data_IF_561627842323
#
_entry.id   IF_561627842323
#
_cell.length_a   1.000
_cell.length_b   1.000
_cell.length_c   1.000
_cell.angle_alpha   90.00
_cell.angle_beta   90.00
_cell.angle_gamma   90.00
#
_symmetry.space_group_name_H-M   'P 1'
#
loop_
_entity.id
_entity.type
_entity.pdbx_description
1 polymer ?
#
# COMPACT_ATOMS: atom_id res chain seq x y z
N UNK A 1 1.84 10.21 -14.22
CA UNK A 1 2.03 10.44 -15.55
C UNK A 1 1.53 9.84 -16.68
N UNK A 2 0.99 9.55 -17.86
CA UNK A 2 0.90 8.67 -18.66
C UNK A 2 1.74 8.73 -19.78
N UNK A 3 2.18 7.76 -20.54
CA UNK A 3 3.34 7.83 -21.59
C UNK A 3 3.72 9.11 -22.13
N UNK A 4 2.80 9.65 -21.94
CA UNK A 4 2.52 11.38 -22.82
C UNK A 4 3.10 12.56 -21.71
N UNK A 5 3.30 11.96 -20.63
CA UNK A 5 3.93 12.74 -19.69
C UNK A 5 2.27 14.02 -19.26
N UNK A 6 0.75 13.73 -19.13
CA UNK A 6 -0.47 14.45 -18.91
C UNK A 6 -0.42 14.13 -17.52
N UNK A 7 -0.69 15.20 -16.70
CA UNK A 7 -1.15 15.03 -15.51
C UNK A 7 -3.23 15.37 -15.37
N UNK A 8 -3.39 14.36 -14.30
CA UNK A 8 -4.93 14.18 -14.41
C UNK A 8 -5.17 14.47 -12.95
N UNK A 9 -5.55 15.53 -12.00
CA UNK A 9 -6.19 15.66 -11.38
C UNK A 9 -7.32 14.95 -11.04
N UNK A 10 -7.66 14.53 -9.29
CA UNK A 10 -8.46 14.32 -8.92
C UNK A 10 -9.29 14.92 -8.12
N UNK A 11 -9.44 16.21 -8.25
CA UNK A 11 -9.93 17.17 -7.46
C UNK A 11 -10.43 18.50 -8.74
N UNK A 12 -11.95 18.55 -8.13
CA UNK A 12 -12.07 19.79 -9.07
C UNK A 12 -12.91 19.32 -10.44
N UNK A 13 -14.26 20.25 -10.71
CA UNK A 13 -14.06 21.19 -11.75
C UNK A 13 -14.22 22.23 -11.16
N UNK A 14 -13.45 23.75 -11.37
CA UNK A 14 -14.54 24.73 -11.16
C UNK A 14 -15.09 25.35 -12.06
N UNK A 15 -15.06 24.48 -13.05
CA UNK A 15 -16.37 25.10 -14.20
C UNK A 15 -16.18 23.59 -15.34
N UNK A 16 -17.69 23.86 -16.24
CA UNK A 16 -17.96 22.41 -16.52
C UNK A 16 -17.14 21.93 -17.94
N UNK A 17 -16.29 22.82 -18.07
CA UNK A 17 -14.93 23.13 -19.15
C UNK A 17 -13.75 21.60 -18.57
N UNK A 18 -13.67 22.44 -17.18
CA UNK A 18 -12.37 21.62 -16.89
C UNK A 18 -13.15 20.24 -15.65
N UNK A 19 -14.15 19.57 -16.07
CA UNK A 19 -14.39 18.57 -16.11
C UNK A 19 -14.06 17.26 -16.78
N UNK A 20 -14.13 17.53 -17.66
CA UNK A 20 -13.30 16.62 -18.58
C UNK A 20 -11.79 16.08 -18.36
N UNK A 21 -11.14 16.78 -17.52
CA UNK A 21 -9.84 16.26 -17.20
C UNK A 21 -10.01 15.22 -15.37
N UNK A 22 -11.00 15.75 -15.16
CA UNK A 22 -11.40 15.35 -13.74
C UNK A 22 -12.25 14.04 -13.92
N UNK A 23 -13.09 13.68 -14.91
CA UNK A 23 -13.34 12.78 -15.54
C UNK A 23 -12.69 11.25 -15.89
N UNK A 24 -11.91 12.18 -16.85
CA UNK A 24 -10.86 11.24 -17.24
C UNK A 24 -9.44 10.74 -15.92
N UNK A 25 -9.48 11.62 -14.85
CA UNK A 25 -8.69 11.38 -13.71
C UNK A 25 -9.54 10.02 -12.68
N UNK A 26 -10.57 10.57 -12.65
CA UNK A 26 -11.46 9.20 -12.19
C UNK A 26 -11.90 8.29 -12.64
N UNK A 27 -12.15 7.86 -13.92
CA UNK A 27 -12.10 6.61 -15.15
C UNK A 27 -10.38 6.12 -14.87
N UNK A 28 -9.20 6.42 -14.58
CA UNK A 28 -7.79 6.29 -14.44
C UNK A 28 -8.16 5.73 -13.19
N UNK A 29 -8.64 6.04 -12.18
CA UNK A 29 -8.66 5.97 -10.57
C UNK A 29 -9.24 4.23 -10.57
N UNK A 30 -10.66 4.93 -11.23
CA UNK A 30 -11.60 2.80 -11.79
C UNK A 30 -10.61 1.95 -12.13
N UNK A 31 -9.73 2.12 -12.83
CA UNK A 31 -9.17 1.18 -13.49
C UNK A 31 -8.17 0.88 -12.49
N UNK A 32 -7.06 1.40 -11.57
CA UNK A 32 -6.03 0.93 -10.84
C UNK A 32 -6.96 0.43 -10.01
N UNK A 33 -8.37 0.53 -9.35
CA UNK A 33 -9.18 0.04 -8.57
C UNK A 33 -9.39 -1.30 -8.99
N UNK A 34 -9.84 -1.31 -10.01
CA UNK A 34 -10.25 -3.04 -10.65
C UNK A 34 -8.72 -3.59 -10.84
N UNK A 35 -7.77 -3.24 -11.23
CA UNK A 35 -6.46 -3.74 -11.26
C UNK A 35 -5.80 -4.51 -10.07
N UNK A 36 -6.22 -3.16 -8.85
CA UNK A 36 -6.00 -4.00 -7.48
C UNK A 36 -6.71 -4.93 -7.42
N UNK A 37 -7.93 -4.61 -7.71
CA UNK A 37 -9.09 -6.52 -7.80
C UNK A 37 -8.68 -7.86 -8.29
N UNK A 38 -8.26 -7.61 -9.21
CA UNK A 38 -7.81 -8.68 -9.84
C UNK A 38 -6.37 -9.12 -9.18
N UNK A 39 -4.92 -8.44 -9.03
CA UNK A 39 -4.34 -8.55 -8.13
C UNK A 39 -4.36 -9.63 -6.97
N UNK A 40 -5.48 -9.16 -6.41
CA UNK A 40 -6.16 -9.82 -4.86
C UNK A 40 -6.25 -11.03 -5.17
N UNK A 41 -7.53 -10.55 -5.97
CA UNK A 41 -7.72 -12.13 -6.21
C UNK A 41 -6.83 -12.93 -6.44
N UNK A 42 -6.01 -13.01 -7.53
CA UNK A 42 -4.56 -14.00 -8.04
C UNK A 42 -4.21 -14.63 -6.80
N UNK A 43 -4.16 -12.95 -5.88
CA UNK A 43 -2.91 -13.51 -4.28
C UNK A 43 -4.21 -14.89 -3.53
N UNK A 44 -5.07 -14.25 -3.78
CA UNK A 44 -5.41 -15.14 -2.82
C UNK A 44 -5.71 -16.64 -3.30
N UNK A 45 -5.92 -17.27 -4.47
CA UNK A 45 -5.84 -18.26 -5.57
C UNK A 45 -4.47 -18.83 -5.29
N UNK A 46 -3.13 -18.00 -5.27
CA UNK A 46 -1.89 -18.37 -5.22
C UNK A 46 -1.87 -18.72 -3.61
N UNK A 47 -2.55 -18.14 -2.60
CA UNK A 47 -2.43 -19.01 -1.10
C UNK A 47 -3.73 -19.93 -0.93
N UNK A 48 -3.91 -20.95 -2.23
CA UNK A 48 -5.00 -21.39 -1.66
C UNK A 48 -6.38 -21.11 -1.05
N UNK A 49 -6.74 -20.17 -1.48
CA UNK A 49 -7.94 -19.82 -0.80
C UNK A 49 -8.92 -20.54 -1.64
N UNK A 50 -10.60 -20.90 -1.82
CA UNK A 50 -11.27 -21.50 -2.24
C UNK A 50 -11.92 -20.09 -3.31
N UNK A 51 -12.36 -20.41 -4.36
CA UNK A 51 -12.65 -19.61 -6.02
C UNK A 51 -14.17 -18.95 -5.42
N UNK A 52 -14.57 -19.88 -4.46
CA UNK A 52 -16.07 -19.01 -3.76
C UNK A 52 -15.73 -17.56 -2.86
N UNK A 53 -14.55 -17.78 -2.17
CA UNK A 53 -14.01 -16.88 -1.03
C UNK A 53 -12.87 -15.94 -1.55
N UNK A 54 -12.45 -16.15 -2.41
CA UNK A 54 -11.30 -15.39 -2.89
C UNK A 54 -12.00 -13.46 -3.19
N UNK A 55 -11.06 -12.72 -2.82
CA UNK A 55 -11.99 -11.29 -3.30
C UNK A 55 -12.25 -10.93 -4.50
N UNK A 56 -13.26 -10.15 -3.90
CA UNK A 56 -14.09 -9.85 -5.23
C UNK A 56 -14.64 -8.35 -4.88
N UNK A 57 -14.56 -7.47 -5.71
CA UNK A 57 -15.26 -5.93 -5.34
C UNK A 57 -16.92 -6.22 -4.83
N UNK A 58 -17.29 -5.16 -4.41
CA UNK A 58 -19.09 -6.15 -4.06
C UNK A 58 -19.71 -5.31 -5.24
N UNK A 59 -19.20 -4.26 -5.82
CA UNK A 59 -19.28 -2.88 -6.96
C UNK A 59 -18.61 -3.28 -8.22
N UNK A 60 -19.40 -4.23 -9.29
CA UNK A 60 -18.15 -4.27 -10.06
C UNK A 60 -17.97 -3.04 -10.99
N UNK A 61 -16.42 -3.04 -11.69
CA UNK A 61 -15.71 -1.96 -12.70
C UNK A 61 -16.09 -2.08 -14.03
N UNK A 62 -16.37 -1.21 -14.67
CA UNK A 62 -16.32 -1.51 -16.48
C UNK A 62 -16.13 -0.33 -16.76
N UNK A 63 -15.50 0.47 -17.41
CA UNK A 63 -14.82 1.61 -17.84
C UNK A 63 -14.88 2.65 -16.87
N UNK A 64 -15.79 3.79 -16.93
CA UNK A 64 -16.01 4.57 -16.30
C UNK A 64 -17.23 4.19 -15.01
N UNK A 65 -18.13 3.36 -15.03
CA UNK A 65 -18.90 2.45 -14.42
C UNK A 65 -18.37 1.83 -13.42
N UNK A 66 -19.01 2.14 -11.74
CA UNK A 66 -19.08 0.93 -10.90
C UNK A 66 -20.78 0.88 -10.82
N UNK A 67 -21.38 -0.33 -11.12
CA UNK A 67 -22.21 -0.94 -11.47
C UNK A 67 -22.84 -0.66 -12.41
N UNK A 68 -23.82 0.38 -12.58
CA UNK A 68 -24.97 0.78 -13.30
C UNK A 68 -24.33 2.27 -13.55
N UNK A 69 -24.18 2.85 -12.63
CA UNK A 69 -23.41 4.51 -12.39
C UNK A 69 -22.36 4.62 -12.70
N UNK A 70 -22.31 6.17 -14.08
CA UNK A 70 -21.25 6.34 -14.27
C UNK A 70 -20.49 7.10 -13.31
N UNK A 71 -18.91 7.37 -13.02
CA UNK A 71 -18.10 8.27 -12.18
C UNK A 71 -18.10 9.50 -12.64
N UNK A 72 -17.90 9.60 -13.70
CA UNK A 72 -17.75 10.93 -14.86
C UNK A 72 -19.25 11.95 -14.19
N UNK A 73 -18.57 13.18 -13.82
CA UNK A 73 -19.48 14.21 -13.64
C UNK A 73 -20.15 15.10 -14.64
N UNK A 74 -18.95 15.32 -16.14
CA UNK A 74 -19.87 15.72 -16.98
C UNK A 74 -21.05 15.13 -17.46
N UNK A 75 -22.54 15.81 -17.86
CA UNK A 75 -23.84 15.25 -18.80
C UNK A 75 -24.67 13.75 -17.74
N UNK A 76 -24.17 14.09 -16.40
CA UNK A 76 -24.78 12.91 -15.33
C UNK A 76 -25.73 14.00 -14.63
N UNK A 77 -26.60 12.68 -13.67
CA UNK A 77 -27.16 13.21 -12.69
C UNK A 77 -26.67 13.10 -11.85
N UNK A 78 -27.14 14.17 -10.69
CA UNK A 78 -26.08 14.49 -9.33
C UNK A 78 -25.87 13.51 -8.94
N UNK A 79 -27.20 13.14 -8.54
CA UNK A 79 -27.74 11.74 -7.56
C UNK A 79 -26.77 10.38 -7.84
N UNK A 80 -27.06 10.01 -9.41
CA UNK A 80 -26.40 8.88 -10.08
C UNK A 80 -24.45 9.03 -9.83
N UNK A 81 -24.12 10.02 -10.14
CA UNK A 81 -22.45 10.62 -9.88
C UNK A 81 -22.48 10.24 -8.31
N UNK A 82 -22.96 10.94 -7.29
CA UNK A 82 -22.83 10.66 -6.32
C UNK A 82 -22.80 9.15 -5.91
N UNK A 83 -24.10 8.24 -6.47
CA UNK A 83 -24.49 6.83 -6.31
C UNK A 83 -22.53 6.18 -6.78
N UNK A 84 -22.07 6.59 -7.85
CA UNK A 84 -21.69 6.32 -8.67
C UNK A 84 -20.12 6.29 -7.24
N UNK A 85 -19.54 7.03 -6.65
CA UNK A 85 -18.86 8.00 -5.81
C UNK A 85 -19.03 6.73 -4.46
N UNK A 86 -20.18 6.81 -4.20
CA UNK A 86 -20.54 5.90 -2.54
C UNK A 86 -20.05 4.73 -3.17
N UNK A 87 -20.07 4.15 -4.30
CA UNK A 87 -19.93 2.34 -4.43
C UNK A 87 -18.49 2.16 -4.64
N UNK A 88 -17.96 3.14 -5.26
CA UNK A 88 -16.22 2.95 -5.29
C UNK A 88 -15.79 3.54 -3.63
N UNK A 89 -16.21 4.07 -3.03
CA UNK A 89 -15.66 4.21 -1.28
C UNK A 89 -16.41 2.46 -0.64
N UNK A 90 -17.15 2.13 -1.08
CA UNK A 90 -17.19 0.98 -0.54
C UNK A 90 -16.46 -0.28 -1.31
N UNK A 91 -16.42 -0.03 -2.45
CA UNK A 91 -15.17 -0.50 -2.85
C UNK A 91 -13.81 -0.16 -2.08
N UNK A 92 -13.43 0.79 -1.95
CA UNK A 92 -11.90 0.94 -1.49
C UNK A 92 -12.16 0.63 -0.55
N UNK A 93 -12.92 -0.12 0.48
CA UNK A 93 -13.22 -0.43 2.31
C UNK A 93 -13.11 -1.61 2.33
N UNK A 94 -13.42 -2.29 0.83
CA UNK A 94 -13.36 -3.98 0.88
C UNK A 94 -11.73 -3.92 0.73
N UNK A 95 -11.25 -2.95 -0.26
CA UNK A 95 -9.92 -3.40 -0.55
C UNK A 95 -8.82 -3.29 0.61
N UNK A 96 -8.97 -2.02 1.73
CA UNK A 96 -8.53 -2.26 2.21
C UNK A 96 -8.77 -3.36 3.68
N UNK A 97 -10.34 -4.13 3.58
CA UNK A 97 -10.12 -4.67 4.86
C UNK A 97 -9.40 -6.11 4.17
N UNK A 98 -9.58 -6.37 2.64
CA UNK A 98 -8.39 -7.52 2.21
C UNK A 98 -7.19 -7.25 2.36
N UNK A 99 -6.33 -6.06 2.16
CA UNK A 99 -5.18 -5.88 2.38
C UNK A 99 -4.79 -5.86 3.91
N UNK A 100 -5.36 -5.39 4.74
CA UNK A 100 -5.33 -5.24 6.07
C UNK A 100 -4.94 -6.75 6.46
N UNK A 101 -6.05 -7.49 6.23
CA UNK A 101 -6.47 -9.12 6.48
C UNK A 101 -4.94 -9.56 6.05
N UNK A 102 -4.63 -9.61 4.74
CA UNK A 102 -3.47 -10.23 4.41
C UNK A 102 -2.30 -9.86 4.91
N UNK A 103 -1.81 -8.35 4.82
CA UNK A 103 -0.77 -7.99 5.93
C UNK A 103 -0.88 -8.71 7.34
N UNK A 104 -0.48 -9.79 7.28
CA UNK A 104 0.33 -10.03 8.63
C UNK A 104 1.06 -8.96 8.64
N UNK A 105 0.29 -7.34 9.84
CA UNK A 105 1.32 -6.18 9.89
C UNK A 105 2.63 -6.74 10.78
N UNK A 106 3.55 -7.25 10.20
CA UNK A 106 5.00 -7.11 10.94
C UNK A 106 4.97 -5.51 10.99
N UNK A 107 4.87 -5.05 12.82
CA UNK A 107 5.14 -3.44 12.66
C UNK A 107 6.75 -3.69 12.29
N UNK A 108 7.02 -2.89 10.80
CA UNK A 108 8.41 -2.13 10.82
C UNK A 108 9.48 -2.64 12.29
N UNK A 109 9.81 -3.47 12.70
CA UNK A 109 10.62 -4.15 13.72
C UNK A 109 12.32 -3.18 13.25
N UNK A 110 12.24 -1.87 13.54
CA UNK A 110 13.40 -0.89 13.01
C UNK A 110 14.64 -2.23 13.00
N UNK A 111 15.02 -2.94 11.86
CA UNK A 111 16.65 -3.55 11.92
C UNK A 111 17.61 -2.57 12.40
N UNK A 112 17.80 -2.51 13.77
CA UNK A 112 18.80 -1.77 14.77
C UNK A 112 19.73 -3.61 14.71
N UNK A 113 20.73 -3.61 13.38
CA UNK A 113 21.50 -4.23 13.74
C UNK A 113 22.32 -4.06 14.69
N UNK A 114 22.35 -4.75 15.73
CA UNK A 114 23.31 -4.94 16.64
C UNK A 114 24.49 -5.60 15.97
N UNK A 115 24.80 -5.42 15.15
CA UNK A 115 26.35 -5.89 14.89
C UNK A 115 27.72 -5.91 16.34
N UNK A 116 27.48 -6.83 16.83
CA UNK A 116 28.27 -7.71 17.85
C UNK A 116 28.66 -9.13 17.49
N UNK A 117 29.69 -9.22 16.75
CA UNK A 117 31.18 -9.44 16.76
C UNK A 117 31.71 -9.85 15.98
N UNK A 118 33.17 -10.15 16.12
CA UNK A 118 34.44 -10.75 16.05
C UNK A 118 36.17 -10.23 14.84
N UNK A 119 36.58 -10.07 16.04
CA UNK A 119 38.06 -10.63 15.94
C UNK A 119 39.18 -10.24 14.53
N UNK A 120 40.24 -9.95 14.60
CA UNK A 120 41.34 -10.31 14.10
C UNK A 120 42.68 -9.73 14.08
N UNK A 121 43.67 -9.41 14.16
CA UNK A 121 45.20 -8.92 14.12
C UNK A 121 45.41 -7.50 13.91
N UNK A 122 46.16 -7.48 15.37
CA UNK A 122 47.58 -7.35 15.57
C UNK A 122 48.24 -5.72 15.21
N UNK A 123 48.84 -5.21 16.52
CA UNK A 123 49.99 -4.54 16.14
C UNK A 123 51.08 -4.38 18.07
N UNK A 124 51.53 -5.10 18.23
CA UNK A 124 52.78 -4.69 19.03
C UNK A 124 52.81 -3.45 20.17
N UNK A 125 52.77 -3.91 21.17
CA UNK A 125 53.34 -2.72 22.12
C UNK A 125 54.42 -3.64 23.37
N UNK A 126 55.54 -3.38 23.31
CA UNK A 126 56.22 -3.92 24.26
C UNK A 126 56.31 -3.12 24.71
N UNK A 127 56.88 -3.48 26.29
CA UNK A 127 57.44 -3.21 27.95
C UNK A 127 56.81 -2.59 29.01
N UNK A 128 56.56 -3.10 29.85
CA UNK A 128 57.95 -3.81 30.93
C UNK A 128 56.77 -3.86 32.54
N UNK A 129 57.66 -4.94 33.26
CA UNK A 129 56.90 -5.62 34.26
C UNK A 129 56.91 -4.48 35.79
N UNK A 130 56.03 -4.31 36.79
CA UNK A 130 56.11 -4.01 38.30
C UNK A 130 55.26 -4.94 38.72
N UNK A 131 55.96 -6.14 39.92
CA UNK A 131 55.43 -7.00 40.85
C UNK A 131 53.93 -5.65 41.89
N UNK A 132 53.52 -6.44 42.48
CA UNK A 132 53.50 -6.85 43.48
C UNK A 132 51.86 -7.34 44.05
N UNK A 133 52.20 -8.57 45.03
CA UNK A 133 51.52 -9.54 45.52
C UNK A 133 51.04 -8.09 46.25
N UNK A 134 49.41 -8.67 46.84
CA UNK A 134 49.27 -9.57 47.99
C UNK A 134 47.40 -9.82 48.26
N UNK A 135 47.48 -11.01 49.05
CA UNK A 135 46.54 -12.44 49.04
C UNK A 135 45.05 -11.88 49.61
N UNK A 136 44.05 -12.43 49.72
CA UNK A 136 43.43 -12.87 50.35
C UNK A 136 43.14 -12.84 51.65
N UNK A 137 41.50 -12.67 52.60
CA UNK A 137 41.06 -12.78 53.68
C UNK A 137 41.17 -12.10 54.81
N UNK A 138 40.25 -11.77 55.47
CA UNK A 138 39.66 -12.23 56.74
C UNK A 138 38.22 -11.81 56.64
N UNK A 139 37.23 -12.86 57.97
CA UNK A 139 36.45 -12.68 58.02
C UNK A 139 35.76 -10.67 58.65
#
# INVERSE_FOLDING_TARGET
MDSSGNTYELFGPVNLFWSTRYDKAMTLFLTCLKEFSEFAKAKDIENNISPEKCFKLPYKIENDKVENYSITQSFNKQENWTKALKYTLCNLKWALYWFVGNINFQPLKASISSQAEASGAGLQYRKRPTDSKLHSSNT
#
